data_IF_680056869886
#
_entry.id   IF_680056869886
#
_cell.length_a   1.000
_cell.length_b   1.000
_cell.length_c   1.000
_cell.angle_alpha   90.00
_cell.angle_beta   90.00
_cell.angle_gamma   90.00
#
_symmetry.space_group_name_H-M   'P 1'
#
loop_
_entity.id
_entity.type
_entity.pdbx_description
1 polymer ?
#
# COMPACT_ATOMS: atom_id res chain seq x y z
N UNK A 1 7.46 12.12 19.54
CA UNK A 1 6.67 12.90 18.29
C UNK A 1 5.88 11.89 18.14
N UNK A 2 4.38 12.03 17.59
CA UNK A 2 3.85 11.98 16.76
C UNK A 2 2.90 12.40 15.70
N UNK A 3 3.69 12.02 14.55
CA UNK A 3 3.02 12.99 13.29
C UNK A 3 1.09 12.81 12.76
N UNK A 4 1.12 13.53 12.82
CA UNK A 4 -0.52 13.69 12.64
C UNK A 4 -1.27 12.82 11.74
N UNK A 5 -0.30 12.75 10.58
CA UNK A 5 -0.37 12.91 9.06
C UNK A 5 0.82 12.08 8.62
N UNK A 6 0.80 10.86 7.90
CA UNK A 6 2.18 11.05 6.82
C UNK A 6 1.80 10.03 5.95
N UNK A 7 2.10 10.47 4.75
CA UNK A 7 2.00 9.75 3.60
C UNK A 7 3.36 9.54 2.32
N UNK A 8 2.83 8.18 2.11
CA UNK A 8 4.01 7.67 0.89
C UNK A 8 3.02 7.18 -0.37
N UNK A 9 3.92 7.80 -1.55
CA UNK A 9 2.91 7.59 -2.60
C UNK A 9 3.99 6.59 -3.33
N UNK A 10 3.73 5.33 -3.69
CA UNK A 10 4.70 4.63 -3.97
C UNK A 10 3.81 4.19 -6.21
N UNK A 11 4.97 4.28 -6.94
CA UNK A 11 4.90 3.82 -8.68
C UNK A 11 4.61 2.74 -8.66
N UNK A 12 3.78 2.49 -9.54
CA UNK A 12 3.61 0.99 -10.35
C UNK A 12 4.08 0.73 -11.57
N UNK A 13 4.87 -0.18 -12.18
CA UNK A 13 5.64 -0.17 -13.21
C UNK A 13 4.45 -0.81 -14.00
N UNK A 14 4.90 -0.81 -15.27
CA UNK A 14 4.05 -0.78 -16.53
C UNK A 14 4.46 -2.79 -16.57
N UNK A 15 2.76 -3.03 -16.79
CA UNK A 15 2.44 -4.18 -16.72
C UNK A 15 2.57 -5.36 -15.57
N UNK A 16 2.34 -4.53 -14.35
CA UNK A 16 1.68 -4.96 -13.17
C UNK A 16 0.62 -4.31 -12.76
N UNK A 17 -0.35 -5.00 -12.35
CA UNK A 17 -1.52 -4.83 -11.95
C UNK A 17 -1.58 -5.50 -10.26
N UNK A 18 -2.15 -4.14 -9.45
CA UNK A 18 -2.21 -4.68 -7.99
C UNK A 18 -3.57 -4.32 -7.28
N UNK A 19 -3.90 -4.82 -6.30
CA UNK A 19 -5.29 -5.25 -6.26
C UNK A 19 -5.22 -5.02 -4.71
N UNK A 20 -6.36 -4.16 -3.95
CA UNK A 20 -6.21 -3.99 -2.48
C UNK A 20 -7.53 -4.13 -1.64
N UNK A 21 -7.87 -5.32 -1.01
CA UNK A 21 -8.64 -5.50 -0.52
C UNK A 21 -8.76 -6.00 0.87
N UNK A 22 -9.15 -5.18 2.15
CA UNK A 22 -9.14 -5.56 3.50
C UNK A 22 -7.64 -5.45 3.88
N UNK A 23 -6.76 -4.49 3.24
CA UNK A 23 -5.32 -4.62 3.50
C UNK A 23 -4.61 -6.09 3.27
N UNK A 24 -5.32 -6.82 2.66
CA UNK A 24 -4.80 -7.70 1.82
C UNK A 24 -4.38 -7.54 0.20
N UNK A 25 -3.14 -7.21 0.12
CA UNK A 25 -2.66 -7.32 -0.98
C UNK A 25 -2.11 -7.81 -2.30
N UNK A 26 -2.77 -8.39 -3.37
CA UNK A 26 -2.45 -9.02 -4.58
C UNK A 26 -2.31 -7.90 -5.76
N UNK A 27 -0.54 -8.77 -6.37
CA UNK A 27 0.26 -7.94 -7.15
C UNK A 27 0.39 -9.37 -8.50
N UNK A 28 -0.06 -8.61 -9.57
CA UNK A 28 -0.01 -9.75 -10.60
C UNK A 28 0.93 -8.76 -11.84
N UNK A 29 1.71 -9.75 -11.94
CA UNK A 29 2.74 -9.01 -12.96
C UNK A 29 3.03 -10.25 -13.90
N UNK A 30 3.76 -10.24 -14.91
CA UNK A 30 4.60 -11.17 -15.76
C UNK A 30 5.33 -12.09 -15.50
N UNK A 31 5.27 -12.44 -14.35
CA UNK A 31 6.45 -13.08 -13.33
C UNK A 31 5.51 -13.73 -12.39
N UNK A 32 4.05 -13.82 -12.72
CA UNK A 32 3.37 -14.61 -11.31
C UNK A 32 2.36 -13.49 -10.59
N UNK A 33 1.81 -14.33 -9.66
CA UNK A 33 0.87 -13.68 -8.50
C UNK A 33 1.82 -13.89 -7.38
N UNK A 34 1.86 -12.47 -6.88
CA UNK A 34 1.98 -12.41 -5.41
C UNK A 34 0.60 -11.76 -4.61
N UNK A 35 0.53 -12.95 -3.16
CA UNK A 35 -0.35 -12.04 -1.98
C UNK A 35 0.51 -11.79 -0.99
N UNK A 36 0.10 -10.95 0.03
CA UNK A 36 1.09 -10.56 1.27
C UNK A 36 -0.81 -9.98 2.01
N UNK A 37 -0.97 -10.01 3.08
CA UNK A 37 -1.41 -9.88 4.55
C UNK A 37 -0.97 -8.71 5.05
N UNK A 38 -1.40 -7.55 5.12
CA UNK A 38 -1.03 -6.36 5.70
C UNK A 38 -1.84 -6.04 6.94
N UNK A 39 -3.01 -6.72 7.16
CA UNK A 39 -3.91 -6.80 8.93
C UNK A 39 -3.38 -6.16 9.86
N UNK A 40 -1.81 -6.75 9.92
CA UNK A 40 -1.11 -6.80 11.34
C UNK A 40 -0.39 -5.41 11.75
N UNK A 41 -0.49 -4.21 10.74
CA UNK A 41 -0.09 -3.24 10.45
C UNK A 41 -1.23 -2.12 10.27
N UNK A 42 -1.52 -1.24 11.19
CA UNK A 42 -2.59 -0.39 11.68
C UNK A 42 -2.15 1.18 10.23
N UNK A 43 -1.92 0.65 8.62
CA UNK A 43 -2.55 1.81 8.03
C UNK A 43 -2.82 1.77 6.37
N UNK A 44 -3.68 2.99 6.36
CA UNK A 44 -4.47 2.60 4.75
C UNK A 44 -3.59 2.35 3.41
N UNK A 45 -3.98 1.32 3.18
CA UNK A 45 -3.61 1.38 1.63
C UNK A 45 -4.53 1.61 0.64
N UNK A 46 -4.80 2.22 -0.34
CA UNK A 46 -5.23 2.78 -1.25
C UNK A 46 -4.50 2.78 -2.65
N UNK A 47 -5.33 2.61 -3.87
CA UNK A 47 -5.09 2.46 -5.11
C UNK A 47 -5.80 4.06 -5.41
N UNK A 48 -4.80 4.92 -5.76
CA UNK A 48 -5.15 6.39 -6.10
C UNK A 48 -5.48 6.25 -7.92
N UNK A 49 -4.67 5.54 -8.71
CA UNK A 49 -4.95 5.00 -9.95
C UNK A 49 -4.00 3.79 -10.68
N UNK A 50 -4.10 3.42 -11.79
CA UNK A 50 -3.15 2.30 -12.19
C UNK A 50 -1.69 2.00 -12.58
N UNK A 51 -1.39 3.47 -11.72
CA UNK A 51 0.22 3.78 -11.74
C UNK A 51 0.75 3.81 -10.53
N UNK A 52 0.00 4.44 -9.22
CA UNK A 52 0.12 4.77 -7.87
C UNK A 52 -0.43 3.96 -6.82
N UNK A 53 0.07 4.17 -5.64
CA UNK A 53 -0.81 3.29 -4.46
C UNK A 53 -0.08 5.00 -3.56
N UNK A 54 -1.34 4.94 -2.77
CA UNK A 54 -1.02 5.74 -1.62
C UNK A 54 -1.13 4.60 -0.08
N UNK A 55 -0.12 4.84 0.90
CA UNK A 55 0.07 4.37 2.26
C UNK A 55 -0.25 5.82 3.22
N UNK A 56 -1.08 5.34 4.20
CA UNK A 56 -1.32 6.55 4.87
C UNK A 56 -0.96 6.04 6.19
N UNK A 57 -0.59 6.56 7.34
CA UNK A 57 -0.47 6.44 8.65
C UNK A 57 -0.98 7.82 9.40
N UNK A 58 -2.13 7.32 10.35
CA UNK A 58 -2.54 8.78 11.02
C UNK A 58 -1.73 8.45 12.13
N UNK A 59 -1.61 9.23 12.58
CA UNK A 59 -1.06 9.57 14.37
C UNK A 59 -0.23 8.62 14.62
N UNK A 60 0.58 8.76 13.40
CA UNK A 60 2.11 7.47 13.60
C UNK A 60 3.50 7.86 14.21
N UNK A 61 3.83 6.73 15.28
CA UNK A 61 5.75 7.08 15.67
C UNK A 61 6.19 6.66 14.72
N UNK A 62 7.66 7.19 15.02
CA UNK A 62 8.51 7.35 14.57
C UNK A 62 9.23 5.60 13.17
N UNK A 63 8.88 4.52 14.17
CA UNK A 63 8.68 3.36 13.86
C UNK A 63 7.42 2.60 13.39
N UNK A 64 6.38 3.58 13.09
CA UNK A 64 5.08 3.08 12.49
C UNK A 64 5.14 3.18 10.63
#
# INVERSE_FOLDING_TARGET
MKDIYKEEILAIPEGVQVEVKARNVTVTGPRGVLTKNFRHTEMDIVKLDTARIRLVVWHGKRKH
#
